data_IF_486153691137
#
_entry.id   IF_486153691137
#
_cell.length_a   1.000
_cell.length_b   1.000
_cell.length_c   1.000
_cell.angle_alpha   90.00
_cell.angle_beta   90.00
_cell.angle_gamma   90.00
#
_symmetry.space_group_name_H-M   'P 1'
#
loop_
_entity.id
_entity.type
_entity.pdbx_description
1 polymer ?
#
# COMPACT_ATOMS: atom_id res chain seq x y z
N UNK A 1 4.81 -2.05 25.57
CA UNK A 1 4.81 -0.62 25.93
C UNK A 1 3.75 -0.06 26.02
N UNK A 2 3.89 0.91 27.25
CA UNK A 2 2.01 1.64 27.53
C UNK A 2 2.45 3.31 26.67
N UNK A 3 1.33 3.77 25.84
CA UNK A 3 1.23 5.19 25.56
C UNK A 3 0.04 6.47 26.38
N UNK A 4 0.76 7.51 26.60
CA UNK A 4 -0.18 8.10 27.01
C UNK A 4 -1.13 8.80 25.74
N UNK A 5 -2.42 8.97 26.11
CA UNK A 5 -3.36 9.31 24.42
C UNK A 5 -4.10 10.83 25.04
N UNK A 6 -3.51 11.69 24.37
CA UNK A 6 -3.94 13.04 24.53
C UNK A 6 -5.39 13.60 23.36
N UNK A 7 -6.65 13.34 23.60
CA UNK A 7 -7.19 13.77 22.31
C UNK A 7 -8.24 15.48 22.80
N UNK A 8 -8.17 15.76 21.68
CA UNK A 8 -8.78 17.40 21.60
C UNK A 8 -9.87 17.61 20.47
N UNK A 9 -10.93 18.20 21.13
CA UNK A 9 -12.47 18.21 20.11
C UNK A 9 -12.09 19.41 19.85
N UNK A 10 -12.61 19.96 18.50
CA UNK A 10 -12.68 21.59 18.33
C UNK A 10 -14.02 21.76 18.31
N UNK A 11 -13.43 23.08 18.95
CA UNK A 11 -15.28 23.75 19.36
C UNK A 11 -15.29 23.18 20.80
N UNK A 12 -14.64 22.23 21.60
CA UNK A 12 -15.13 22.34 22.98
C UNK A 12 -13.38 22.69 23.51
N UNK A 13 -12.34 21.58 22.78
CA UNK A 13 -11.40 21.93 23.33
C UNK A 13 -10.12 22.42 23.13
N UNK A 14 -10.31 22.88 21.83
CA UNK A 14 -9.43 24.17 20.76
C UNK A 14 -10.62 24.90 19.77
N UNK A 15 -10.16 25.51 19.26
CA UNK A 15 -10.70 26.39 18.51
C UNK A 15 -10.93 26.27 16.80
N UNK A 16 -9.53 25.97 16.62
CA UNK A 16 -8.69 25.20 15.37
C UNK A 16 -7.62 23.79 15.07
N UNK A 17 -8.12 23.47 14.11
CA UNK A 17 -6.65 22.61 13.95
C UNK A 17 -5.30 23.04 14.06
N UNK A 18 -5.45 24.27 12.82
CA UNK A 18 -3.99 25.08 13.25
C UNK A 18 -3.63 25.28 14.76
N UNK A 19 -4.37 25.85 15.50
CA UNK A 19 -3.80 26.19 16.66
C UNK A 19 -3.82 24.87 17.36
N UNK A 20 -4.55 23.96 17.40
CA UNK A 20 -4.08 22.30 18.04
C UNK A 20 -3.19 22.03 18.26
N UNK A 21 -2.49 21.89 16.77
CA UNK A 21 -1.02 21.09 16.42
C UNK A 21 -0.40 21.92 16.70
N UNK A 22 -0.08 23.50 16.86
CA UNK A 22 0.78 24.31 17.14
C UNK A 22 1.02 24.02 18.68
N UNK A 23 0.12 23.68 19.09
CA UNK A 23 0.05 23.55 20.65
C UNK A 23 0.53 22.44 20.94
N UNK A 24 0.38 21.23 20.21
CA UNK A 24 0.95 19.81 20.57
C UNK A 24 2.05 19.81 20.45
N UNK A 25 2.49 20.21 19.69
CA UNK A 25 4.20 20.15 18.92
C UNK A 25 5.06 20.64 20.68
N UNK A 26 4.22 21.83 21.19
CA UNK A 26 5.21 21.74 22.83
C UNK A 26 4.68 20.82 23.83
N UNK A 27 3.89 19.83 23.42
CA UNK A 27 3.37 18.89 24.46
C UNK A 27 4.38 17.73 24.42
N UNK A 28 5.99 18.17 23.82
CA UNK A 28 6.61 16.87 23.64
C UNK A 28 5.95 14.95 22.85
N UNK A 29 5.31 15.44 21.94
CA UNK A 29 4.39 14.17 21.60
C UNK A 29 5.24 13.22 20.38
N UNK A 30 5.00 11.89 20.82
CA UNK A 30 6.14 11.21 19.17
C UNK A 30 4.58 11.15 18.29
N UNK A 31 3.65 10.94 18.48
CA UNK A 31 2.65 10.55 16.95
C UNK A 31 1.56 11.53 17.61
N UNK A 32 1.03 12.14 16.14
CA UNK A 32 0.40 13.21 16.40
C UNK A 32 -0.64 12.63 15.02
N UNK A 33 -1.95 12.27 15.23
CA UNK A 33 -3.42 12.29 14.69
C UNK A 33 -4.14 13.58 14.11
N UNK A 34 -4.01 14.17 13.31
CA UNK A 34 -4.68 15.44 12.85
C UNK A 34 -5.99 14.63 11.94
N UNK A 35 -7.21 15.07 12.49
CA UNK A 35 -8.56 14.21 11.89
C UNK A 35 -8.41 14.89 10.48
N UNK A 36 -8.43 15.57 9.85
CA UNK A 36 -8.32 15.76 8.13
C UNK A 36 -7.47 17.21 7.97
N UNK A 37 -6.94 17.32 7.07
CA UNK A 37 -6.38 18.43 6.37
C UNK A 37 -7.67 19.44 5.56
N UNK A 38 -7.84 20.47 5.58
CA UNK A 38 -8.46 21.09 4.44
C UNK A 38 -7.89 22.61 4.51
N UNK A 39 -6.81 23.02 4.77
CA UNK A 39 -5.92 24.45 4.63
C UNK A 39 -4.65 24.45 4.77
N UNK A 40 -4.27 25.34 4.19
CA UNK A 40 -2.52 25.93 3.49
C UNK A 40 -2.12 25.35 5.10
N UNK A 41 -2.36 26.13 5.71
CA UNK A 41 -2.28 26.44 7.45
C UNK A 41 -2.19 25.07 8.01
N UNK A 42 -3.26 24.52 8.04
CA UNK A 42 -3.10 22.87 8.58
C UNK A 42 -1.74 22.15 8.59
N UNK A 43 -1.65 22.28 6.91
CA UNK A 43 -0.73 21.17 6.30
C UNK A 43 0.41 21.52 6.18
N UNK A 44 0.86 22.34 6.08
CA UNK A 44 2.24 23.60 6.64
C UNK A 44 2.73 22.78 8.08
N UNK A 45 1.70 23.43 9.22
CA UNK A 45 2.49 22.68 9.87
C UNK A 45 2.57 20.88 10.17
N UNK A 46 1.50 20.48 9.42
CA UNK A 46 1.39 18.32 9.23
C UNK A 46 2.94 18.87 8.92
N UNK A 47 3.69 19.22 7.71
CA UNK A 47 4.80 18.82 7.18
C UNK A 47 5.64 19.08 8.04
N UNK A 48 5.48 20.95 8.98
CA UNK A 48 7.42 20.60 9.42
C UNK A 48 7.19 19.95 10.61
N UNK A 49 6.19 19.02 11.12
CA UNK A 49 5.78 18.49 12.52
C UNK A 49 6.72 17.07 11.79
N UNK A 50 6.13 16.65 10.85
CA UNK A 50 6.88 15.47 10.47
C UNK A 50 8.19 15.38 9.86
N UNK A 51 8.60 16.82 9.44
CA UNK A 51 10.23 16.99 8.94
C UNK A 51 11.08 17.16 10.41
N UNK A 52 10.73 17.78 11.43
CA UNK A 52 11.44 17.57 12.90
C UNK A 52 11.17 16.62 13.51
N UNK A 53 10.55 15.14 13.26
CA UNK A 53 10.55 13.83 13.51
C UNK A 53 9.45 13.13 13.96
N UNK A 54 8.39 13.61 13.92
CA UNK A 54 7.15 13.20 15.05
C UNK A 54 6.46 12.22 13.56
N UNK A 55 5.72 10.97 13.99
CA UNK A 55 4.70 10.50 13.16
C UNK A 55 3.38 11.31 12.84
N UNK A 56 3.46 11.54 11.93
CA UNK A 56 1.94 12.62 11.80
C UNK A 56 0.75 11.48 10.83
N UNK A 57 -0.16 11.68 11.74
CA UNK A 57 -1.30 10.86 10.96
C UNK A 57 -2.26 11.66 10.29
N UNK A 58 -2.51 11.49 9.27
CA UNK A 58 -3.78 12.59 8.99
C UNK A 58 -4.92 12.15 7.44
N UNK A 59 -5.94 12.23 7.18
CA UNK A 59 -6.97 12.37 6.19
C UNK A 59 -6.52 13.35 5.18
N UNK A 60 -6.67 12.81 4.04
CA UNK A 60 -7.44 13.70 2.56
C UNK A 60 -8.81 12.82 2.00
N UNK A 61 -9.52 13.92 1.34
CA UNK A 61 -10.40 13.40 0.58
C UNK A 61 -9.78 12.99 -1.03
N UNK A 62 -9.30 12.11 -1.29
CA UNK A 62 -8.78 11.85 -2.12
C UNK A 62 -8.50 10.17 -2.60
N UNK A 63 -9.02 10.25 -4.01
CA UNK A 63 -9.66 8.85 -5.03
C UNK A 63 -8.42 7.49 -4.67
N UNK A 64 -7.17 8.02 -4.71
CA UNK A 64 -5.71 7.71 -5.13
C UNK A 64 -4.53 8.26 -4.61
N UNK A 65 -3.11 7.63 -4.34
CA UNK A 65 -1.82 8.11 -3.86
C UNK A 65 -1.61 9.31 -4.69
N UNK A 66 -1.56 8.88 -6.20
CA UNK A 66 -1.46 10.25 -6.81
C UNK A 66 -2.30 11.25 -6.52
N UNK A 67 -3.43 11.06 -6.63
CA UNK A 67 -4.22 12.95 -6.71
C UNK A 67 -3.58 13.28 -4.95
N UNK A 68 -3.78 12.63 -4.01
CA UNK A 68 -3.03 12.97 -2.76
C UNK A 68 -1.94 13.78 -2.81
N UNK A 69 -1.08 13.35 -3.71
CA UNK A 69 0.17 14.14 -3.81
C UNK A 69 -0.16 15.53 -4.55
N UNK A 70 -0.84 15.60 -5.38
CA UNK A 70 -1.54 16.64 -5.91
C UNK A 70 -2.29 17.94 -5.31
N UNK A 71 -2.81 16.94 -4.62
CA UNK A 71 -3.86 17.33 -3.32
C UNK A 71 -3.33 18.55 -2.38
N UNK A 72 -2.00 17.73 -1.89
CA UNK A 72 -1.19 18.54 -0.85
C UNK A 72 -0.58 19.57 -1.68
N UNK A 73 0.12 19.70 -2.57
CA UNK A 73 0.27 20.57 -3.42
C UNK A 73 -0.23 22.23 -3.70
N UNK A 74 -1.38 21.84 -4.11
CA UNK A 74 -2.69 22.59 -4.36
C UNK A 74 -2.72 23.79 -3.14
N UNK A 75 -2.42 22.93 -2.09
CA UNK A 75 -2.73 24.19 -0.87
C UNK A 75 -1.63 25.59 -0.74
N UNK A 76 -0.94 25.25 -1.90
CA UNK A 76 0.14 25.95 -2.03
C UNK A 76 0.43 27.01 -2.88
N UNK A 77 1.29 28.11 -3.21
CA UNK A 77 1.33 28.73 -4.38
C UNK A 77 2.06 27.85 -5.39
N UNK A 78 2.14 28.51 -6.51
CA UNK A 78 3.13 27.64 -7.61
C UNK A 78 4.83 27.81 -7.33
N UNK A 79 4.67 29.16 -6.90
CA UNK A 79 6.51 28.96 -5.98
C UNK A 79 6.58 28.72 -5.37
N UNK A 80 5.75 27.91 -4.61
CA UNK A 80 6.38 27.40 -2.91
C UNK A 80 6.23 25.67 -3.66
N UNK A 81 5.75 25.24 -4.82
CA UNK A 81 5.61 23.68 -5.06
C UNK A 81 6.74 23.07 -5.18
N UNK A 82 8.01 23.88 -5.44
CA UNK A 82 9.25 22.91 -5.50
C UNK A 82 10.08 22.57 -4.01
N UNK A 83 9.80 23.48 -3.46
CA UNK A 83 10.06 23.03 -1.40
C UNK A 83 9.11 22.51 -1.43
N UNK A 84 7.45 22.46 -1.33
CA UNK A 84 6.69 21.57 -0.82
C UNK A 84 7.25 20.09 -1.55
N UNK A 85 7.29 19.95 -2.45
CA UNK A 85 7.84 18.46 -2.94
C UNK A 85 9.24 17.72 -2.00
N UNK A 86 10.07 18.65 -2.14
CA UNK A 86 11.64 18.27 -1.71
C UNK A 86 10.93 17.70 0.09
N UNK A 87 9.88 18.71 0.88
CA UNK A 87 10.04 18.35 2.45
C UNK A 87 8.83 17.10 2.16
N UNK A 88 7.80 17.16 1.19
CA UNK A 88 6.60 15.96 1.34
C UNK A 88 7.77 14.48 0.82
N UNK A 89 8.54 14.73 -0.22
CA UNK A 89 9.24 13.75 -0.20
C UNK A 89 10.08 12.49 0.46
N UNK A 90 10.81 13.64 1.27
CA UNK A 90 11.56 13.46 2.63
C UNK A 90 11.19 12.60 3.83
N UNK A 91 9.52 13.45 4.00
CA UNK A 91 8.78 13.10 5.33
C UNK A 91 7.49 11.80 5.10
N UNK A 92 7.31 11.34 3.51
CA UNK A 92 6.49 10.75 3.28
C UNK A 92 6.40 9.22 3.88
N UNK A 93 5.86 8.56 4.94
CA UNK A 93 6.31 7.54 4.79
C UNK A 93 4.77 6.41 4.11
N UNK A 94 3.46 7.00 3.55
CA UNK A 94 3.15 6.08 3.48
C UNK A 94 1.44 6.83 3.01
N UNK A 95 0.95 6.42 1.64
CA UNK A 95 -0.27 7.13 1.33
C UNK A 95 -1.42 5.49 1.39
N UNK A 96 -2.36 5.84 2.16
CA UNK A 96 -3.35 4.31 1.92
C UNK A 96 -4.86 5.10 1.65
N UNK A 97 -5.70 4.88 0.59
CA UNK A 97 -6.47 5.32 -0.46
C UNK A 97 -7.57 3.97 0.11
N UNK A 98 -8.83 3.85 0.64
CA UNK A 98 -9.57 3.44 0.60
C UNK A 98 -11.26 3.84 0.12
N UNK A 99 -11.66 2.23 -0.72
CA UNK A 99 -13.21 2.60 -1.07
C UNK A 99 -13.80 1.44 -0.22
N UNK A 100 -14.96 1.34 0.35
CA UNK A 100 -15.65 0.14 0.60
C UNK A 100 -16.89 -0.28 -0.37
N UNK A 101 -16.69 -0.81 -0.56
CA UNK A 101 -17.25 -1.73 -1.67
C UNK A 101 -18.04 -3.22 -1.79
N UNK A 102 -19.49 -3.14 -1.70
CA UNK A 102 -20.73 -3.99 -1.26
C UNK A 102 -19.99 -5.29 -1.72
N UNK A 103 -20.33 -6.40 -0.42
CA UNK A 103 -20.23 -7.71 -0.60
C UNK A 103 -21.67 -8.21 -1.26
N UNK A 104 -20.97 -8.95 -2.17
CA UNK A 104 -21.96 -10.53 -2.72
C UNK A 104 -22.42 -11.80 -1.97
N UNK A 105 -21.12 -11.92 -1.42
CA UNK A 105 -21.25 -12.79 -1.20
C UNK A 105 -22.08 -13.15 0.60
N UNK A 106 -22.06 -11.82 1.45
CA UNK A 106 -22.45 -11.69 2.55
C UNK A 106 -23.04 -10.35 2.80
N UNK A 107 -23.96 -9.73 3.57
CA UNK A 107 -24.49 -8.67 4.23
C UNK A 107 -23.15 -8.08 4.82
N UNK A 108 -22.44 -7.00 4.00
CA UNK A 108 -21.78 -5.46 4.73
C UNK A 108 -20.60 -5.39 3.33
N UNK A 109 -19.36 -4.83 3.65
CA UNK A 109 -18.63 -4.45 2.91
C UNK A 109 -17.21 -4.65 3.22
N UNK A 110 -16.27 -4.84 2.18
CA UNK A 110 -14.94 -4.95 2.07
C UNK A 110 -13.64 -3.52 1.70
N UNK A 111 -13.21 -3.09 2.30
CA UNK A 111 -12.22 -2.29 1.90
C UNK A 111 -11.41 -2.44 1.14
N UNK A 112 -11.57 -2.08 -0.58
CA UNK A 112 -10.73 -1.87 -1.50
C UNK A 112 -9.73 -0.79 -1.16
N UNK A 113 -8.31 -1.37 -1.11
CA UNK A 113 -7.37 -0.65 -0.69
C UNK A 113 -6.03 -0.50 -1.49
N UNK A 114 -6.00 0.80 -2.73
CA UNK A 114 -4.65 1.46 -2.66
C UNK A 114 -3.61 1.61 -1.43
N UNK A 115 -2.32 1.07 -1.80
CA UNK A 115 -0.90 1.76 -0.87
C UNK A 115 0.00 1.75 -1.46
N UNK A 116 0.27 2.91 -1.27
CA UNK A 116 1.59 3.96 -1.33
C UNK A 116 2.93 3.85 -0.80
N UNK A 117 3.64 3.34 -0.49
CA UNK A 117 5.05 3.42 0.45
C UNK A 117 6.34 4.80 -0.06
N UNK A 118 6.81 5.25 0.73
CA UNK A 118 7.79 5.94 0.43
C UNK A 118 9.13 5.83 0.45
N UNK A 119 9.13 5.10 -0.75
CA UNK A 119 10.56 4.40 -1.58
C UNK A 119 11.63 5.52 -1.92
N UNK A 120 12.57 5.24 -1.95
CA UNK A 120 13.52 6.04 -2.79
C UNK A 120 13.01 6.86 -3.90
N UNK A 121 12.67 5.60 -5.04
CA UNK A 121 12.19 5.59 -6.34
C UNK A 121 10.85 6.62 -6.15
N UNK A 122 10.11 6.56 -5.15
CA UNK A 122 8.64 7.65 -4.95
C UNK A 122 8.69 8.94 -4.83
N UNK A 123 10.27 9.24 -3.56
CA UNK A 123 10.53 10.18 -3.17
C UNK A 123 10.83 11.06 -4.51
N UNK A 124 12.01 10.50 -5.15
CA UNK A 124 12.56 11.04 -6.83
C UNK A 124 11.26 11.15 -7.55
N UNK A 125 10.31 10.66 -7.74
CA UNK A 125 8.84 10.68 -8.32
C UNK A 125 8.11 12.09 -8.59
N UNK A 126 8.01 12.35 -7.06
CA UNK A 126 7.54 13.50 -5.81
C UNK A 126 8.47 14.86 -6.15
N UNK A 127 9.82 14.85 -5.93
CA UNK A 127 10.82 15.75 -6.44
C UNK A 127 10.91 16.10 -8.15
N UNK A 128 10.07 15.09 -8.93
CA UNK A 128 10.43 15.68 -10.32
C UNK A 128 9.18 15.40 -10.56
N UNK A 129 8.58 16.70 -11.25
CA UNK A 129 6.80 17.29 -11.38
C UNK A 129 6.46 16.12 -12.70
N UNK A 130 7.66 16.17 -13.55
CA UNK A 130 7.26 15.25 -14.73
C UNK A 130 7.05 13.83 -14.31
N UNK A 131 7.57 13.28 -13.86
CA UNK A 131 8.17 12.25 -13.27
C UNK A 131 6.42 11.38 -12.11
N UNK A 132 6.04 12.29 -12.02
CA UNK A 132 4.84 12.45 -10.60
C UNK A 132 3.80 11.19 -11.25
N UNK A 133 3.52 11.42 -12.18
CA UNK A 133 2.42 10.45 -13.25
C UNK A 133 3.08 9.13 -12.62
N UNK A 134 4.49 8.36 -12.95
CA UNK A 134 4.89 7.08 -12.71
C UNK A 134 4.95 6.31 -11.42
N UNK A 135 4.35 7.40 -10.62
CA UNK A 135 3.86 6.40 -8.97
C UNK A 135 2.61 5.52 -9.34
N UNK A 136 2.12 5.74 -10.11
CA UNK A 136 1.49 4.48 -10.48
C UNK A 136 2.04 3.06 -10.28
N UNK A 137 2.95 3.59 -12.00
CA UNK A 137 3.38 2.08 -12.12
C UNK A 137 4.57 1.58 -10.70
N UNK A 138 5.01 2.84 -9.67
CA UNK A 138 5.46 2.01 -8.58
C UNK A 138 4.50 1.63 -7.83
N UNK A 139 3.40 1.58 -7.48
CA UNK A 139 2.57 1.40 -6.59
C UNK A 139 2.20 -0.29 -7.05
N UNK A 140 2.02 -0.39 -8.71
CA UNK A 140 1.51 -1.93 -8.99
C UNK A 140 2.72 -2.50 -9.13
N UNK A 141 3.98 -2.55 -9.48
CA UNK A 141 5.01 -2.97 -9.28
C UNK A 141 5.62 -3.42 -7.81
N UNK A 142 5.43 -2.64 -6.80
CA UNK A 142 5.82 -2.33 -5.71
C UNK A 142 5.16 -3.65 -4.55
N UNK A 143 4.33 -4.54 -5.16
CA UNK A 143 3.75 -5.05 -4.49
C UNK A 143 4.49 -6.29 -3.66
N UNK A 144 5.25 -7.07 -3.94
CA UNK A 144 6.29 -8.34 -3.49
C UNK A 144 6.99 -7.75 -2.47
N UNK A 145 7.68 -6.54 -3.04
CA UNK A 145 9.09 -5.72 -2.18
C UNK A 145 8.76 -4.87 -0.82
N UNK A 146 7.25 -4.17 -1.21
CA UNK A 146 7.36 -3.13 -0.39
C UNK A 146 5.84 -3.24 -0.06
N UNK A 147 5.29 -4.61 -0.11
CA UNK A 147 3.69 -4.46 -0.34
C UNK A 147 2.65 -3.07 -0.79
N UNK A 148 3.07 -2.59 -1.85
CA UNK A 148 2.08 -1.78 -2.27
C UNK A 148 0.85 -2.57 -3.31
N UNK A 149 0.36 -2.09 -3.65
CA UNK A 149 -0.81 -2.49 -4.38
C UNK A 149 -1.76 -1.10 -5.26
N UNK A 150 -2.34 -1.15 -6.28
CA UNK A 150 -3.40 -0.65 -6.65
C UNK A 150 -4.68 -0.77 -6.27
N UNK A 151 -5.59 -0.15 -6.26
CA UNK A 151 -7.36 0.02 -5.78
C UNK A 151 -7.73 -1.04 -6.95
N UNK A 152 -7.44 -1.07 -8.22
CA UNK A 152 -7.79 -2.58 -8.95
C UNK A 152 -7.02 -3.88 -8.51
N UNK A 153 -6.09 -3.96 -8.12
CA UNK A 153 -5.23 -5.16 -7.74
C UNK A 153 -5.83 -5.87 -6.69
N UNK A 154 -6.51 -4.83 -5.50
CA UNK A 154 -7.02 -4.99 -4.20
C UNK A 154 -8.38 -5.25 -5.06
N UNK A 155 -9.71 -4.84 -5.58
CA UNK A 155 -10.74 -5.15 -6.53
C UNK A 155 -10.50 -6.46 -7.11
N UNK A 156 -9.52 -7.04 -7.75
CA UNK A 156 -9.40 -8.18 -8.56
C UNK A 156 -8.70 -9.09 -7.50
N UNK A 157 -8.29 -8.82 -6.25
CA UNK A 157 -8.36 -9.92 -5.27
C UNK A 157 -9.65 -10.10 -4.61
N UNK A 158 -10.65 -9.31 -4.67
CA UNK A 158 -11.65 -9.48 -3.86
C UNK A 158 -12.70 -10.12 -4.69
N UNK A 159 -12.46 -9.85 -6.18
CA UNK A 159 -13.30 -10.42 -7.43
C UNK A 159 -13.21 -11.90 -7.02
N UNK A 160 -11.68 -12.48 -7.17
CA UNK A 160 -11.54 -13.74 -7.57
C UNK A 160 -11.66 -14.38 -6.48
N UNK A 161 -12.19 -14.36 -5.24
CA UNK A 161 -12.45 -14.75 -3.75
C UNK A 161 -13.97 -14.70 -4.11
N UNK A 162 -14.58 -14.33 -5.00
CA UNK A 162 -16.02 -13.86 -5.34
C UNK A 162 -16.40 -13.12 -3.82
N UNK A 163 -15.95 -12.25 -3.12
CA UNK A 163 -16.35 -11.91 -2.12
C UNK A 163 -16.84 -10.16 -2.72
N UNK A 164 -17.18 -9.97 -4.05
CA UNK A 164 -17.60 -8.55 -4.65
C UNK A 164 -17.87 -9.01 -6.00
N UNK A 165 -19.03 -8.73 -6.82
CA UNK A 165 -19.64 -8.96 -8.11
C UNK A 165 -18.82 -8.25 -9.23
N UNK A 166 -18.72 -8.77 -10.28
CA UNK A 166 -17.45 -8.18 -11.66
C UNK A 166 -18.33 -6.96 -11.94
N UNK A 167 -19.76 -6.74 -11.76
CA UNK A 167 -20.38 -5.00 -11.56
C UNK A 167 -19.67 -4.71 -10.64
N UNK A 168 -19.90 -4.84 -9.59
CA UNK A 168 -19.63 -3.50 -8.31
C UNK A 168 -17.53 -3.35 -8.48
N UNK A 169 -16.38 -4.61 -8.71
CA UNK A 169 -15.34 -4.41 -9.22
C UNK A 169 -15.45 -3.39 -9.87
N UNK A 170 -15.81 -3.22 -11.33
CA UNK A 170 -15.99 -2.11 -12.65
C UNK A 170 -16.81 -0.86 -12.19
N UNK A 171 -17.84 -0.70 -11.60
CA UNK A 171 -17.84 0.65 -11.01
C UNK A 171 -16.90 1.06 -9.92
N UNK A 172 -15.92 0.58 -8.99
CA UNK A 172 -15.19 1.46 -8.26
C UNK A 172 -13.47 0.72 -8.87
N UNK A 173 -13.26 0.36 -10.02
CA UNK A 173 -12.00 0.24 -10.36
C UNK A 173 -12.03 1.39 -11.35
N UNK A 174 -9.88 1.78 -11.25
CA UNK A 174 -9.98 2.96 -11.65
C UNK A 174 -9.56 3.01 -13.45
N UNK A 175 -9.51 1.84 -13.46
CA UNK A 175 -9.60 1.79 -15.26
C UNK A 175 -10.48 0.36 -15.64
N UNK A 176 -11.68 0.53 -15.78
CA UNK A 176 -12.35 -0.86 -15.63
C UNK A 176 -12.46 -1.46 -17.27
N UNK A 177 -11.92 -1.04 -18.31
CA UNK A 177 -11.33 -1.34 -19.36
C UNK A 177 -10.43 -2.55 -19.47
N UNK A 178 -9.53 -1.91 -18.23
CA UNK A 178 -8.03 -2.55 -18.46
C UNK A 178 -8.47 -3.94 -17.54
N UNK A 179 -9.51 -3.60 -16.19
CA UNK A 179 -9.65 -4.78 -15.63
C UNK A 179 -10.52 -5.84 -16.25
N UNK A 180 -11.58 -5.20 -17.21
CA UNK A 180 -12.48 -6.35 -17.74
C UNK A 180 -11.44 -7.26 -18.51
N UNK A 181 -10.66 -6.73 -19.18
CA UNK A 181 -8.55 -7.43 -19.91
C UNK A 181 -8.53 -8.16 -19.08
N UNK A 182 -7.97 -7.82 -18.15
CA UNK A 182 -7.46 -8.96 -16.85
C UNK A 182 -8.46 -10.31 -16.40
N UNK A 183 -9.85 -9.46 -16.45
CA UNK A 183 -10.68 -11.11 -15.70
C UNK A 183 -10.92 -11.70 -17.17
N UNK A 184 -10.69 -11.14 -18.07
CA UNK A 184 -10.49 -12.28 -19.41
C UNK A 184 -9.22 -13.12 -19.71
N UNK A 185 -7.99 -12.66 -18.79
CA UNK A 185 -7.04 -13.40 -18.54
C UNK A 185 -5.83 -12.99 -19.80
N UNK A 186 -6.40 -11.25 -20.42
CA UNK A 186 -5.46 -10.85 -21.30
C UNK A 186 -4.41 -10.19 -20.47
N UNK A 187 -3.00 -10.47 -20.58
CA UNK A 187 -2.20 -9.91 -19.76
C UNK A 187 -0.94 -8.86 -20.78
N UNK A 188 -1.40 -8.01 -20.12
CA UNK A 188 -0.10 -6.75 -21.15
C UNK A 188 1.15 -7.28 -20.96
N UNK A 189 2.40 -7.19 -21.63
CA UNK A 189 4.05 -7.43 -21.60
C UNK A 189 4.40 -6.78 -20.39
N UNK A 190 3.83 -5.36 -20.03
CA UNK A 190 4.27 -4.93 -18.89
C UNK A 190 4.24 -4.90 -17.06
N UNK A 191 3.36 -6.64 -17.23
CA UNK A 191 2.52 -6.41 -15.86
C UNK A 191 2.85 -7.18 -14.96
N UNK A 192 4.08 -7.16 -14.57
CA UNK A 192 4.69 -8.08 -13.09
C UNK A 192 3.93 -8.27 -12.03
N UNK A 193 3.62 -7.13 -11.63
CA UNK A 193 2.91 -7.05 -10.40
C UNK A 193 1.37 -7.76 -9.75
N UNK A 194 1.20 -8.15 -10.77
CA UNK A 194 0.14 -9.40 -10.30
C UNK A 194 -0.42 -10.70 -10.17
N UNK A 195 0.72 -11.37 -10.27
CA UNK A 195 1.15 -12.63 -9.70
C UNK A 195 0.63 -13.07 -8.55
N UNK A 196 0.78 -11.84 -7.48
CA UNK A 196 0.33 -12.22 -5.86
C UNK A 196 -1.10 -12.20 -6.05
N UNK A 197 -2.16 -11.37 -6.59
CA UNK A 197 -3.70 -11.83 -6.84
C UNK A 197 -3.87 -12.60 -7.75
N UNK A 198 -3.85 -13.68 -8.09
CA UNK A 198 -4.11 -14.72 -9.21
C UNK A 198 -4.36 -15.30 -8.39
N UNK A 199 -5.13 -16.18 -7.48
CA UNK A 199 -5.56 -17.40 -6.99
C UNK A 199 -5.29 -18.20 -8.11
N UNK A 200 -3.87 -19.46 -7.55
CA UNK A 200 -3.66 -20.53 -8.18
C UNK A 200 -5.26 -21.22 -8.94
N UNK A 201 -5.55 -21.73 -9.77
CA UNK A 201 -6.60 -22.22 -10.01
C UNK A 201 -6.08 -23.63 -9.35
N UNK A 202 -7.67 -24.78 -9.02
CA UNK A 202 -7.29 -26.05 -9.01
C UNK A 202 -6.06 -26.94 -10.31
N UNK A 203 -6.12 -26.44 -11.16
CA UNK A 203 -5.59 -26.89 -12.63
C UNK A 203 -4.02 -26.43 -12.58
N UNK A 204 -3.67 -24.87 -11.95
CA UNK A 204 -2.71 -24.86 -11.20
C UNK A 204 -1.63 -25.97 -10.35
N UNK A 205 -2.57 -25.65 -9.35
CA UNK A 205 -1.96 -26.98 -8.21
C UNK A 205 -2.16 -28.95 -8.81
N UNK A 206 -2.90 -28.64 -9.71
CA UNK A 206 -2.69 -30.15 -10.29
C UNK A 206 -1.49 -30.24 -10.54
N UNK A 207 -1.38 -29.11 -12.01
CA UNK A 207 0.01 -29.16 -12.45
C UNK A 207 1.28 -29.40 -11.70
N UNK A 208 1.15 -28.30 -10.84
CA UNK A 208 2.07 -28.51 -9.67
C UNK A 208 2.81 -29.49 -9.45
N UNK A 209 1.46 -30.16 -8.57
CA UNK A 209 1.74 -31.62 -7.98
C UNK A 209 2.42 -32.44 -9.14
N UNK A 210 1.84 -32.28 -10.39
CA UNK A 210 2.10 -33.40 -11.10
C UNK A 210 3.82 -33.20 -11.85
N UNK A 211 4.18 -31.53 -11.79
CA UNK A 211 5.48 -31.74 -12.14
C UNK A 211 6.17 -32.11 -10.49
N UNK A 212 5.98 -31.98 -9.69
CA UNK A 212 7.00 -32.80 -8.03
C UNK A 212 6.44 -33.82 -8.40
N UNK A 213 5.87 -35.27 -9.26
CA UNK A 213 6.06 -35.84 -8.92
C UNK A 213 6.76 -37.09 -9.83
N UNK A 214 6.64 -36.10 -11.52
CA UNK A 214 7.99 -36.10 -12.59
C UNK A 214 8.86 -36.61 -11.68
N UNK A 215 9.65 -35.41 -10.96
CA UNK A 215 11.16 -34.93 -10.62
C UNK A 215 11.29 -36.78 -9.52
N UNK A 216 10.27 -36.98 -8.72
CA UNK A 216 10.38 -38.06 -7.46
C UNK A 216 10.49 -39.59 -8.56
N UNK A 217 10.19 -39.33 -9.93
CA UNK A 217 10.45 -40.59 -10.58
C UNK A 217 11.39 -41.15 -11.43
N UNK A 218 12.21 -40.41 -10.58
CA UNK A 218 13.70 -39.94 -11.88
C UNK A 218 15.02 -40.85 -10.85
N UNK A 219 14.76 -40.67 -9.44
CA UNK A 219 15.80 -40.89 -8.43
C UNK A 219 15.56 -42.15 -7.87
N UNK A 220 14.76 -43.39 -7.98
CA UNK A 220 14.56 -44.51 -7.71
C UNK A 220 15.82 -45.78 -8.41
N UNK A 221 17.05 -45.41 -8.31
CA UNK A 221 17.79 -46.42 -8.58
C UNK A 221 19.24 -46.11 -7.77
N UNK A 222 18.92 -46.06 -6.47
CA UNK A 222 20.43 -46.52 -5.62
C UNK A 222 20.08 -47.46 -4.70
N UNK A 223 20.67 -48.61 -4.70
CA UNK A 223 20.28 -49.04 -3.38
C UNK A 223 21.02 -48.70 -2.13
N UNK A 224 20.13 -49.63 -0.84
CA UNK A 224 20.24 -48.96 0.12
C UNK A 224 22.03 -49.04 0.87
N UNK A 225 22.70 -48.54 1.02
CA UNK A 225 23.85 -48.83 1.95
C UNK A 225 23.14 -48.76 3.43
N UNK A 226 23.42 -49.53 3.75
CA UNK A 226 23.35 -50.38 5.17
C UNK A 226 24.62 -51.32 5.18
N UNK A 227 25.08 -50.71 6.22
CA UNK A 227 26.46 -51.67 6.84
C UNK A 227 27.77 -51.15 6.77
N UNK A 228 28.04 -49.69 7.26
CA UNK A 228 29.76 -50.07 7.91
C UNK A 228 29.82 -49.00 9.15
N UNK A 229 30.52 -49.75 10.19
CA UNK A 229 30.35 -49.32 11.54
C UNK A 229 31.34 -48.83 11.26
N UNK A 230 31.57 -47.43 12.39
CA UNK A 230 32.94 -46.63 12.76
C UNK A 230 32.42 -45.63 13.42
N UNK A 231 32.67 -45.81 14.95
CA UNK A 231 32.96 -45.05 16.07
C UNK A 231 33.75 -43.89 15.83
N UNK A 232 33.29 -43.07 16.34
CA UNK A 232 33.61 -41.73 17.53
C UNK A 232 34.03 -41.95 18.57
N UNK A 233 34.85 -41.51 19.34
CA UNK A 233 34.96 -41.21 21.08
C UNK A 233 34.81 -40.08 21.48
N UNK A 234 33.88 -39.71 22.34
CA UNK A 234 33.24 -38.63 22.93
C UNK A 234 34.75 -37.82 23.49
N UNK A 235 34.95 -36.70 23.26
CA UNK A 235 35.89 -35.69 24.40
C UNK A 235 35.23 -34.45 23.76
N UNK A 236 34.25 -33.59 24.69
CA UNK A 236 34.96 -32.74 25.81
C UNK A 236 35.15 -31.19 25.22
#
# INVERSE_FOLDING_TARGET
>A
KKSIIAQREIGIDTFSFSESLRRAMRQDPDVILVGEIRDMDTMQIALQAADTGHLVLSTLHTLDALQTIYRILSFFPPHQHQEIRLVLASTLQAVISQRLVHRSDKPGRVPAVEVLVGTGAVRECIVTPEKTASVKDLISQGTVQYGMQTIDQSLFYFYRRGMISLETALTHASNPDDFKLRVAGIVGSSDKGWKEFEIESEDDKKKKKDEITEDFSDEKKEKPLAEDRGLYPNKK
#
